data_IF_195375216477
#
_entry.id   IF_195375216477
#
_cell.length_a   1.000
_cell.length_b   1.000
_cell.length_c   1.000
_cell.angle_alpha   90.00
_cell.angle_beta   90.00
_cell.angle_gamma   90.00
#
_symmetry.space_group_name_H-M   'P 1'
#
loop_
_entity.id
_entity.type
_entity.pdbx_description
1 polymer ?
#
# COMPACT_ATOMS: atom_id res chain seq x y z
N UNK A 1 -4.59 -22.38 24.65
CA UNK A 1 -4.43 -23.29 23.64
C UNK A 1 -3.71 -22.55 22.38
N UNK A 2 -2.61 -23.14 22.09
CA UNK A 2 -1.34 -22.48 21.29
C UNK A 2 -1.77 -22.46 19.83
N UNK A 3 -2.41 -21.67 18.61
CA UNK A 3 -2.25 -21.73 17.35
C UNK A 3 -0.74 -21.55 16.71
N UNK A 4 -0.45 -22.62 16.67
CA UNK A 4 1.15 -22.48 16.01
C UNK A 4 0.04 -21.03 14.47
N UNK A 5 1.07 -20.43 13.95
CA UNK A 5 0.96 -19.95 13.22
C UNK A 5 1.54 -20.76 11.64
N UNK A 6 0.93 -21.58 11.07
CA UNK A 6 1.38 -22.27 10.08
C UNK A 6 1.95 -21.41 9.31
N UNK A 7 2.94 -21.67 9.04
CA UNK A 7 4.07 -20.71 8.14
C UNK A 7 3.73 -21.44 7.01
N UNK A 8 2.41 -20.92 6.28
CA UNK A 8 2.14 -21.44 4.95
C UNK A 8 2.96 -20.74 3.68
N UNK A 9 4.07 -21.31 3.63
CA UNK A 9 5.02 -20.48 2.87
C UNK A 9 4.48 -21.11 1.46
N UNK A 10 3.24 -20.45 1.10
CA UNK A 10 2.95 -20.21 -0.13
C UNK A 10 4.27 -19.42 -1.13
N UNK A 11 5.00 -20.11 -1.74
CA UNK A 11 5.39 -20.22 -2.85
C UNK A 11 4.75 -20.54 -3.94
N UNK A 12 3.86 -19.29 -4.60
CA UNK A 12 3.56 -19.13 -5.63
C UNK A 12 4.68 -19.66 -6.56
N UNK A 13 4.09 -21.48 -7.24
CA UNK A 13 5.15 -21.31 -8.31
C UNK A 13 4.90 -20.36 -9.79
N UNK A 14 5.94 -19.62 -9.33
CA UNK A 14 5.92 -18.06 -10.57
C UNK A 14 7.18 -18.77 -11.36
N UNK A 15 6.73 -18.79 -12.73
CA UNK A 15 7.67 -18.74 -13.97
C UNK A 15 9.06 -17.76 -13.86
N UNK A 16 9.82 -18.38 -13.96
CA UNK A 16 10.92 -17.46 -13.84
C UNK A 16 11.09 -16.45 -15.04
N UNK A 17 10.30 -16.72 -16.25
CA UNK A 17 10.46 -16.09 -17.30
C UNK A 17 8.98 -14.48 -16.98
N UNK A 18 8.52 -14.84 -16.63
CA UNK A 18 7.39 -14.06 -15.67
C UNK A 18 7.87 -13.14 -14.60
N UNK A 19 8.38 -13.53 -13.75
CA UNK A 19 9.29 -12.69 -12.78
C UNK A 19 10.09 -11.73 -13.57
N UNK A 20 10.89 -11.87 -14.75
CA UNK A 20 12.18 -11.50 -15.08
C UNK A 20 11.33 -10.15 -15.56
N UNK A 21 10.30 -10.78 -16.08
CA UNK A 21 9.11 -9.43 -17.35
C UNK A 21 8.59 -9.01 -16.63
N UNK A 22 7.90 -9.25 -15.90
CA UNK A 22 6.67 -8.61 -14.95
C UNK A 22 7.00 -7.57 -14.14
N UNK A 23 8.44 -7.49 -13.69
CA UNK A 23 9.48 -6.19 -12.80
C UNK A 23 9.61 -4.95 -13.39
N UNK A 24 10.44 -5.24 -14.53
CA UNK A 24 10.36 -3.62 -15.87
C UNK A 24 9.12 -2.96 -15.80
N UNK A 25 8.18 -3.92 -16.31
CA UNK A 25 7.08 -3.74 -17.06
C UNK A 25 6.04 -2.82 -15.71
N UNK A 26 6.35 -3.78 -14.40
CA UNK A 26 5.09 -2.78 -13.42
C UNK A 26 5.77 -1.22 -13.19
N UNK A 27 7.58 -1.36 -12.86
CA UNK A 27 8.16 -0.39 -12.84
C UNK A 27 7.90 0.97 -13.91
N UNK A 28 8.14 0.45 -15.20
CA UNK A 28 7.84 1.75 -16.17
C UNK A 28 6.41 1.75 -16.30
N UNK A 29 5.53 1.19 -16.58
CA UNK A 29 3.99 1.44 -16.33
C UNK A 29 4.04 2.36 -14.81
N UNK A 30 3.81 1.67 -13.78
CA UNK A 30 3.57 2.10 -12.32
C UNK A 30 4.22 4.13 -12.15
N UNK A 31 5.51 3.77 -12.85
CA UNK A 31 5.85 5.32 -12.91
C UNK A 31 5.15 6.57 -14.20
N UNK A 32 5.01 5.94 -15.53
CA UNK A 32 4.24 6.30 -16.23
C UNK A 32 2.58 7.09 -15.97
N UNK A 33 2.14 5.77 -15.25
CA UNK A 33 0.73 6.23 -14.35
C UNK A 33 0.90 6.93 -13.73
N UNK A 34 1.77 7.35 -12.68
CA UNK A 34 2.46 7.62 -11.12
C UNK A 34 2.44 9.43 -11.87
N UNK A 35 2.75 9.84 -12.75
CA UNK A 35 3.24 10.75 -13.17
C UNK A 35 1.87 11.50 -13.41
N UNK A 36 1.02 10.52 -14.35
CA UNK A 36 -0.16 11.14 -14.85
C UNK A 36 -1.36 11.76 -13.49
N UNK A 37 -1.32 10.84 -12.41
CA UNK A 37 -2.21 10.71 -11.27
C UNK A 37 -1.51 11.61 -10.37
N UNK A 38 -0.08 11.87 -10.64
CA UNK A 38 0.11 13.35 -9.40
C UNK A 38 -0.84 14.55 -9.47
N UNK A 39 -1.26 15.10 -10.34
CA UNK A 39 -2.23 16.07 -9.92
C UNK A 39 -3.39 15.99 -9.23
N UNK A 40 -3.88 14.64 -9.41
CA UNK A 40 -5.32 14.44 -8.86
C UNK A 40 -4.83 13.97 -7.39
N UNK A 41 -3.33 13.48 -7.46
CA UNK A 41 -3.42 13.43 -5.73
C UNK A 41 -2.84 14.23 -5.22
N UNK A 42 -1.99 15.09 -5.80
CA UNK A 42 -1.88 16.95 -5.04
C UNK A 42 -3.37 17.23 -5.10
N UNK A 43 -4.07 17.54 -5.54
CA UNK A 43 -5.80 18.25 -5.74
C UNK A 43 -6.42 17.31 -4.29
N UNK A 44 -6.54 15.86 -4.27
CA UNK A 44 -7.19 15.26 -3.09
C UNK A 44 -6.27 15.47 -1.89
N UNK A 45 -4.85 15.31 -1.83
CA UNK A 45 -4.18 15.44 -0.28
C UNK A 45 -4.49 16.75 -0.18
N UNK A 46 -4.60 18.23 -0.70
CA UNK A 46 -4.72 19.77 -0.82
C UNK A 46 -6.28 19.53 0.26
N UNK A 47 -7.52 18.61 -0.66
CA UNK A 47 -8.53 18.60 -0.03
C UNK A 47 -8.51 18.17 1.34
N UNK A 48 -7.98 16.98 1.62
CA UNK A 48 -8.26 16.48 3.12
C UNK A 48 -7.19 17.50 3.67
N UNK A 49 -6.71 17.98 3.49
CA UNK A 49 -5.69 19.68 4.68
C UNK A 49 -6.59 20.19 4.80
N UNK A 50 -7.44 20.60 3.86
CA UNK A 50 -8.60 21.76 4.20
C UNK A 50 -9.62 21.22 4.51
N UNK A 51 -9.97 20.07 4.96
CA UNK A 51 -11.50 19.41 5.66
C UNK A 51 -11.01 19.12 7.00
N UNK A 52 -9.77 18.10 7.44
CA UNK A 52 -9.38 17.67 8.21
C UNK A 52 -8.03 18.40 8.73
N UNK A 53 -8.18 18.02 10.07
CA UNK A 53 -6.82 18.58 10.81
C UNK A 53 -5.78 17.26 10.71
N UNK A 54 -4.64 17.60 10.28
CA UNK A 54 -3.43 16.36 10.16
C UNK A 54 -3.37 16.13 9.01
N UNK A 55 -2.29 14.63 9.01
CA UNK A 55 -1.45 14.44 7.25
C UNK A 55 -2.07 14.10 6.27
N UNK A 56 -2.15 14.62 4.78
CA UNK A 56 -2.56 14.31 4.09
C UNK A 56 -3.00 13.05 3.94
N UNK A 57 -1.60 12.11 3.88
CA UNK A 57 -1.69 10.44 3.73
C UNK A 57 -1.63 10.06 5.12
N UNK A 58 -2.24 8.61 4.98
CA UNK A 58 -2.24 7.41 5.80
C UNK A 58 -1.02 6.34 5.50
N UNK A 59 -0.48 6.12 6.11
CA UNK A 59 0.47 4.80 6.10
C UNK A 59 -0.09 3.40 6.52
N UNK A 60 0.11 2.16 6.13
CA UNK A 60 -0.21 0.72 6.88
C UNK A 60 1.01 -0.15 6.46
N UNK A 61 1.03 -0.86 7.46
CA UNK A 61 2.43 -1.99 7.24
C UNK A 61 1.48 -3.49 6.73
N UNK A 62 1.81 -4.12 5.27
CA UNK A 62 0.75 -5.04 5.08
C UNK A 62 1.80 -5.93 4.33
N UNK A 63 1.56 -7.58 4.60
CA UNK A 63 2.49 -8.42 3.92
C UNK A 63 2.53 -8.59 2.55
N UNK A 64 3.57 -8.44 1.70
CA UNK A 64 3.75 -8.20 0.18
C UNK A 64 4.93 -9.76 0.03
N UNK A 65 5.48 -9.19 -1.17
CA UNK A 65 5.91 -10.64 -1.74
C UNK A 65 6.82 -11.53 -0.73
N UNK A 66 6.62 -12.93 -0.81
CA UNK A 66 7.36 -13.90 0.10
C UNK A 66 7.48 -13.29 1.54
N UNK A 67 5.45 -12.79 2.08
CA UNK A 67 5.57 -12.71 3.63
C UNK A 67 6.61 -11.30 4.03
N UNK A 68 7.14 -10.62 3.10
CA UNK A 68 8.08 -9.29 3.40
C UNK A 68 7.09 -7.76 3.28
N UNK A 69 6.93 -7.48 5.00
CA UNK A 69 6.30 -6.15 5.65
C UNK A 69 6.77 -5.31 4.58
N UNK A 70 5.73 -4.38 3.60
CA UNK A 70 5.59 -2.85 3.42
C UNK A 70 5.16 -2.20 3.97
N UNK A 71 5.26 -0.97 3.54
CA UNK A 71 4.42 0.43 4.12
C UNK A 71 3.71 1.09 2.27
N UNK A 72 2.83 0.82 3.01
CA UNK A 72 1.59 1.26 1.63
C UNK A 72 1.15 2.74 2.23
N UNK A 73 0.80 3.95 0.95
CA UNK A 73 0.87 5.04 1.32
C UNK A 73 -0.77 5.21 0.54
N UNK A 74 -1.83 5.97 1.39
CA UNK A 74 -3.02 6.36 0.50
C UNK A 74 -2.85 8.03 1.11
N UNK A 75 -4.35 8.25 0.07
CA UNK A 75 -4.67 9.52 0.76
C UNK A 75 -5.76 9.08 1.78
N UNK A 76 -5.87 10.18 2.70
CA UNK A 76 -6.23 9.88 4.02
C UNK A 76 -7.47 10.00 3.76
N UNK A 77 -8.97 9.31 3.74
CA UNK A 77 -10.16 8.71 3.77
C UNK A 77 -10.61 9.12 4.99
N UNK A 78 -10.38 8.52 6.41
CA UNK A 78 -10.87 8.33 7.55
C UNK A 78 -10.39 9.39 8.51
N UNK A 79 -10.91 10.21 9.90
CA UNK A 79 -10.09 10.79 10.93
C UNK A 79 -9.20 10.57 11.31
N UNK A 80 -8.18 11.31 11.69
CA UNK A 80 -7.13 11.52 12.03
C UNK A 80 -6.69 10.29 13.84
N UNK A 81 -5.87 8.93 13.24
CA UNK A 81 -6.28 8.41 14.61
C UNK A 81 -7.43 7.27 14.72
N UNK A 82 -8.21 7.03 13.82
CA UNK A 82 -9.37 5.89 13.69
C UNK A 82 -9.18 4.81 14.14
N UNK A 83 -7.87 4.37 13.88
CA UNK A 83 -7.23 3.05 14.61
C UNK A 83 -6.99 2.77 16.00
N UNK A 84 -7.45 3.92 17.17
CA UNK A 84 -7.39 3.76 18.11
C UNK A 84 -8.63 3.39 18.90
N UNK A 85 -9.65 4.19 17.89
CA UNK A 85 -10.83 3.23 18.52
C UNK A 85 -11.45 2.20 17.96
N UNK A 86 -11.33 1.64 16.57
CA UNK A 86 -11.38 0.46 15.64
C UNK A 86 -10.43 -0.50 15.90
N UNK A 87 -9.10 -0.53 16.50
CA UNK A 87 -7.43 -1.73 16.02
C UNK A 87 -6.58 -1.28 14.87
N UNK A 88 -6.20 -1.60 14.64
CA UNK A 88 -5.11 -1.55 13.47
C UNK A 88 -5.51 -2.76 12.75
N UNK A 89 -5.75 -2.20 11.51
CA UNK A 89 -6.42 -3.19 10.31
C UNK A 89 -5.05 -3.98 9.81
#
# INVERSE_FOLDING_TARGET
MRLAPTRLALRPASDRTYDLLKRPIDVTLGFALFALAVPVILVGWLAVRLTSRGPGFYSQTRLGRYGRPYRIYKLRSMYHNCEAASGVQ
#
